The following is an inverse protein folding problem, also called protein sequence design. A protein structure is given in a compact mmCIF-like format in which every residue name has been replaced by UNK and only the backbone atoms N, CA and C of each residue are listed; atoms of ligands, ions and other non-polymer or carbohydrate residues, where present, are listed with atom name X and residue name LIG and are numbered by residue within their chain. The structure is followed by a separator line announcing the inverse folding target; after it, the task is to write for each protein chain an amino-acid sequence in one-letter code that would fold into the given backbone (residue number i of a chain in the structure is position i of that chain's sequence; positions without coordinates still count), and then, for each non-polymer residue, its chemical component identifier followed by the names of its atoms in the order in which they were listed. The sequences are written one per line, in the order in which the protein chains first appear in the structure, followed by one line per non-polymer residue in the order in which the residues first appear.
data_IF_762616154800
#
_entry.id   IF_762616154800
#
_cell.length_a   1.000
_cell.length_b   1.000
_cell.length_c   1.000
_cell.angle_alpha   90.00
_cell.angle_beta   90.00
_cell.angle_gamma   90.00
#
_symmetry.space_group_name_H-M   'P 1'
#
loop_
_entity.id
_entity.type
_entity.pdbx_description
1 polymer ?
#
# COMPACT_ATOMS: atom_id res chain seq x y z
N UNK A 1 -3.48 30.04 35.40
CA UNK A 1 -1.97 30.30 34.93
C UNK A 1 -1.54 28.57 35.15
N UNK A 2 -1.55 27.86 36.25
CA UNK A 2 -1.30 26.39 36.63
C UNK A 2 -1.72 25.52 35.51
N UNK A 3 -2.88 25.61 34.97
CA UNK A 3 -3.64 24.86 33.43
C UNK A 3 -2.86 24.91 32.16
N UNK A 4 -2.60 26.35 31.98
CA UNK A 4 -1.79 26.35 30.79
C UNK A 4 0.14 25.86 30.60
N UNK A 5 0.67 25.66 31.95
CA UNK A 5 1.63 25.53 32.02
C UNK A 5 1.71 23.82 31.91
N UNK A 6 0.39 23.17 32.30
CA UNK A 6 0.51 21.74 32.29
C UNK A 6 -0.14 21.59 30.71
N UNK A 7 -0.62 21.97 29.99
CA UNK A 7 -0.70 22.07 28.79
C UNK A 7 0.12 22.27 27.86
N UNK A 8 1.00 23.27 28.02
CA UNK A 8 2.14 23.55 27.55
C UNK A 8 3.19 22.59 27.71
N UNK A 9 3.34 21.63 28.89
CA UNK A 9 4.69 20.64 29.41
C UNK A 9 3.78 18.96 28.63
N UNK A 10 2.83 18.77 28.36
CA UNK A 10 1.77 17.66 27.87
C UNK A 10 2.12 17.95 26.35
N UNK A 11 2.21 19.20 25.81
CA UNK A 11 2.92 18.92 24.38
C UNK A 11 3.94 18.76 23.87
N UNK A 12 5.06 19.79 24.82
CA UNK A 12 6.43 19.32 24.83
C UNK A 12 6.24 17.66 24.47
N UNK A 13 5.69 16.83 25.69
CA UNK A 13 6.19 15.77 25.90
C UNK A 13 5.87 14.69 24.47
N UNK A 14 4.42 15.64 24.16
CA UNK A 14 4.15 14.83 22.85
C UNK A 14 4.52 15.07 21.60
N UNK A 15 5.30 16.12 21.84
CA UNK A 15 6.25 16.51 20.15
C UNK A 15 7.53 15.43 20.81
N UNK A 16 8.47 15.34 21.53
CA UNK A 16 9.30 14.44 22.27
C UNK A 16 9.26 13.15 21.95
N UNK A 17 7.57 12.58 22.38
CA UNK A 17 7.54 11.13 21.66
C UNK A 17 7.66 10.86 20.47
N UNK A 18 6.81 11.70 19.50
CA UNK A 18 6.74 12.00 17.95
C UNK A 18 8.26 11.32 17.58
N UNK A 19 8.97 12.47 18.15
CA UNK A 19 10.63 12.55 17.05
C UNK A 19 11.27 11.34 17.83
N UNK A 20 11.15 10.79 18.76
CA UNK A 20 11.93 9.71 19.48
C UNK A 20 11.15 8.38 18.88
N UNK A 21 10.31 8.16 18.48
CA UNK A 21 9.35 7.16 17.69
C UNK A 21 9.58 7.41 16.14
N UNK A 22 9.82 8.45 15.55
CA UNK A 22 10.13 9.07 14.10
C UNK A 22 11.85 8.16 13.72
N UNK A 23 12.92 8.73 14.38
CA UNK A 23 13.67 8.42 14.82
C UNK A 23 14.31 7.14 15.24
N UNK A 24 13.63 6.62 16.02
CA UNK A 24 13.93 4.78 16.15
C UNK A 24 13.47 4.14 14.39
N UNK A 25 12.07 4.72 14.45
CA UNK A 25 11.74 4.00 13.39
C UNK A 25 13.00 4.29 11.62
N UNK A 26 13.49 5.19 11.85
CA UNK A 26 14.13 5.54 10.47
C UNK A 26 15.56 4.89 10.65
N UNK A 27 15.68 4.68 11.95
CA UNK A 27 16.97 4.03 12.43
C UNK A 27 16.39 2.46 11.95
N UNK A 28 15.64 1.76 12.65
CA UNK A 28 15.24 0.55 12.30
C UNK A 28 14.91 0.06 10.81
N UNK A 29 14.46 1.25 10.36
CA UNK A 29 14.49 0.80 8.42
C UNK A 29 15.83 0.87 8.14
N UNK A 30 16.63 1.96 8.28
CA UNK A 30 18.22 1.62 7.54
C UNK A 30 19.05 0.46 7.77
N UNK A 31 18.75 0.21 9.56
CA UNK A 31 19.17 -0.94 9.76
C UNK A 31 18.71 -2.75 8.70
N UNK A 32 17.25 -2.69 8.37
CA UNK A 32 16.54 -3.48 7.78
C UNK A 32 17.44 -3.41 6.30
N UNK A 33 17.45 -2.56 5.43
CA UNK A 33 18.07 -2.17 4.51
C UNK A 33 19.21 -2.55 4.48
N UNK A 34 20.02 -2.76 5.21
CA UNK A 34 21.69 -3.13 5.00
C UNK A 34 21.83 -4.43 5.81
N UNK A 35 20.98 -4.83 6.43
CA UNK A 35 20.55 -5.85 6.67
C UNK A 35 20.19 -6.88 5.22
N UNK A 36 19.37 -6.70 4.65
CA UNK A 36 18.88 -7.39 3.41
C UNK A 36 19.56 -6.94 2.39
N UNK A 37 20.18 -6.07 2.24
CA UNK A 37 21.44 -5.63 1.35
C UNK A 37 22.58 -6.64 1.22
N UNK A 38 22.79 -7.01 2.69
CA UNK A 38 24.06 -7.74 2.72
C UNK A 38 23.52 -9.57 2.89
N UNK A 39 22.52 -10.13 3.54
CA UNK A 39 21.98 -11.19 3.31
C UNK A 39 20.99 -11.68 1.74
N UNK A 40 20.43 -10.92 1.31
CA UNK A 40 20.08 -11.31 -0.07
C UNK A 40 20.93 -11.70 -1.21
N UNK A 41 21.82 -11.48 -1.50
CA UNK A 41 22.69 -12.14 -2.31
C UNK A 41 23.65 -13.71 -2.03
N UNK A 42 23.46 -13.78 -0.63
CA UNK A 42 24.11 -15.05 0.03
C UNK A 42 22.52 -16.05 -0.31
N UNK A 43 21.71 -15.61 0.50
CA UNK A 43 20.37 -16.59 0.26
C UNK A 43 20.06 -16.82 -1.11
N UNK A 44 19.95 -16.04 -2.41
CA UNK A 44 19.38 -16.20 -3.50
C UNK A 44 21.03 -16.96 -4.32
N UNK A 45 22.26 -17.09 -3.39
CA UNK A 45 22.95 -18.41 -3.82
C UNK A 45 22.56 -19.43 -3.70
N UNK A 46 22.58 -19.26 -2.18
CA UNK A 46 22.15 -21.00 -2.02
C UNK A 46 20.91 -21.70 -2.66
N UNK A 47 19.96 -20.94 -2.72
CA UNK A 47 18.74 -21.10 -3.05
C UNK A 47 19.01 -21.63 -4.79
N UNK A 48 19.72 -21.11 -5.59
CA UNK A 48 20.04 -21.20 -6.80
C UNK A 48 20.66 -22.60 -6.80
N UNK A 49 21.74 -22.51 -5.82
CA UNK A 49 22.63 -24.18 -5.59
C UNK A 49 21.33 -25.11 -5.29
N UNK A 50 20.59 -25.08 -4.86
CA UNK A 50 19.68 -26.46 -4.35
C UNK A 50 18.79 -26.72 -5.78
N UNK A 51 18.20 -25.57 -6.42
CA UNK A 51 17.73 -26.01 -7.38
C UNK A 51 18.29 -26.64 -8.95
N UNK A 52 19.73 -25.83 -8.67
CA UNK A 52 20.47 -26.01 -9.86
C UNK A 52 20.90 -27.91 -9.32
N UNK A 53 21.12 -28.36 -8.03
CA UNK A 53 21.38 -29.45 -7.23
C UNK A 53 20.39 -30.62 -7.96
N UNK A 54 18.69 -30.30 -8.04
CA UNK A 54 17.90 -30.91 -8.19
C UNK A 54 17.35 -31.38 -9.85
N UNK A 55 18.03 -29.99 -10.53
CA UNK A 55 17.96 -29.86 -11.83
C UNK A 55 18.86 -31.02 -12.35
N UNK A 56 20.69 -30.96 -11.93
CA UNK A 56 21.18 -31.64 -12.27
C UNK A 56 20.86 -33.01 -12.27
N UNK A 57 20.11 -33.68 -11.22
CA UNK A 57 20.35 -34.79 -10.64
C UNK A 57 19.17 -35.75 -11.73
N UNK A 58 20.01 -36.94 -11.96
CA UNK A 58 19.66 -37.83 -13.22
C UNK A 58 18.28 -39.07 -12.47
N UNK A 59 17.02 -38.91 -12.71
CA UNK A 59 16.34 -40.13 -12.41
C UNK A 59 15.03 -39.61 -12.24
N UNK A 60 14.09 -40.22 -11.66
CA UNK A 60 12.77 -40.29 -10.97
C UNK A 60 12.71 -38.75 -10.15
N UNK A 61 12.36 -37.47 -10.92
CA UNK A 61 11.87 -36.13 -10.33
C UNK A 61 10.89 -36.25 -9.19
N UNK A 62 10.67 -35.35 -7.95
CA UNK A 62 9.51 -36.11 -7.45
C UNK A 62 8.67 -35.37 -7.73
N UNK A 63 7.19 -35.77 -7.52
CA UNK A 63 6.06 -35.33 -8.07
C UNK A 63 6.04 -34.38 -7.69
N UNK A 64 6.41 -32.78 -8.61
CA UNK A 64 6.17 -31.76 -8.00
C UNK A 64 4.97 -31.18 -8.89
N UNK A 65 4.36 -29.95 -8.17
CA UNK A 65 3.66 -29.17 -9.10
C UNK A 65 4.13 -28.92 -10.35
N UNK A 66 3.02 -28.30 -11.66
CA UNK A 66 3.19 -27.82 -12.54
C UNK A 66 4.56 -26.59 -12.43
N UNK A 67 3.79 -25.95 -12.24
CA UNK A 67 4.76 -24.12 -11.96
C UNK A 67 5.88 -24.71 -10.89
N UNK A 68 6.64 -25.38 -10.41
CA UNK A 68 7.57 -26.07 -10.11
C UNK A 68 8.52 -26.45 -10.75
N UNK A 69 8.15 -27.51 -11.59
CA UNK A 69 8.84 -28.11 -12.70
C UNK A 69 9.14 -26.99 -13.66
N UNK A 70 8.44 -25.86 -13.79
CA UNK A 70 9.02 -24.86 -15.47
C UNK A 70 9.89 -24.25 -14.30
N UNK A 71 10.28 -24.06 -13.48
CA UNK A 71 11.33 -22.96 -12.77
C UNK A 71 12.31 -24.02 -12.05
N UNK A 72 12.45 -25.25 -12.43
CA UNK A 72 13.67 -26.08 -12.43
C UNK A 72 14.33 -26.41 -14.05
N UNK A 73 12.88 -26.31 -14.45
CA UNK A 73 13.80 -26.98 -16.44
C UNK A 73 14.18 -25.17 -16.81
N UNK A 74 13.77 -23.78 -16.23
CA UNK A 74 14.55 -22.82 -16.44
C UNK A 74 16.06 -22.33 -15.84
N UNK A 75 16.12 -23.06 -14.64
CA UNK A 75 17.18 -23.13 -14.35
C UNK A 75 18.20 -24.10 -14.68
N UNK A 76 17.77 -25.19 -15.39
CA UNK A 76 18.40 -25.81 -16.46
C UNK A 76 18.76 -25.47 -17.49
N UNK A 77 18.27 -24.48 -18.29
CA UNK A 77 18.03 -23.72 -19.81
C UNK A 77 19.07 -22.42 -19.47
N UNK A 78 19.51 -21.93 -18.17
CA UNK A 78 20.32 -21.12 -17.53
C UNK A 78 19.51 -19.79 -17.62
N UNK A 79 18.43 -19.95 -18.41
CA UNK A 79 17.14 -18.05 -18.37
C UNK A 79 17.23 -17.98 -17.13
N UNK A 80 17.20 -18.90 -15.68
CA UNK A 80 17.02 -18.09 -14.48
C UNK A 80 18.09 -18.51 -14.12
N UNK A 81 19.23 -17.21 -14.08
CA UNK A 81 20.48 -16.65 -13.01
C UNK A 81 20.08 -16.44 -11.74
N UNK A 82 21.31 -16.95 -11.21
CA UNK A 82 21.39 -16.32 -9.13
C UNK A 82 21.28 -14.87 -8.89
N UNK A 83 21.97 -13.96 -10.41
CA UNK A 83 21.23 -12.70 -10.30
C UNK A 83 19.78 -12.34 -10.48
N UNK A 84 19.49 -13.10 -11.67
CA UNK A 84 18.17 -12.87 -11.56
C UNK A 84 17.01 -13.35 -10.52
N UNK A 85 17.57 -14.33 -10.39
CA UNK A 85 17.01 -14.63 -8.47
C UNK A 85 17.25 -13.66 -7.48
N UNK A 86 18.56 -13.07 -7.50
CA UNK A 86 18.43 -11.86 -6.33
C UNK A 86 17.88 -10.57 -6.87
N UNK A 87 17.52 -10.50 -7.44
CA UNK A 87 16.74 -9.34 -8.05
C UNK A 87 15.15 -9.22 -7.98
N UNK A 88 15.04 -10.45 -8.37
CA UNK A 88 13.12 -11.20 -7.87
C UNK A 88 13.14 -10.76 -6.49
N UNK A 89 14.07 -11.68 -5.40
CA UNK A 89 13.45 -11.28 -4.41
C UNK A 89 13.63 -10.46 -3.90
N UNK A 90 14.95 -9.24 -4.38
CA UNK A 90 14.56 -7.69 -4.01
C UNK A 90 13.56 -7.08 -4.34
N UNK A 91 13.23 -7.05 -5.69
CA UNK A 91 11.57 -6.99 -5.83
C UNK A 91 10.25 -7.36 -5.25
N UNK A 92 10.20 -8.49 -5.02
CA UNK A 92 9.25 -8.93 -4.08
C UNK A 92 9.72 -8.33 -2.77
N UNK A 93 10.44 -8.29 -1.76
CA UNK A 93 10.57 -7.94 -0.59
C UNK A 93 10.45 -6.12 -0.61
N UNK A 94 10.68 -5.33 -1.56
CA UNK A 94 9.97 -3.82 -1.68
C UNK A 94 8.54 -4.00 -2.28
N UNK A 95 7.81 -5.30 -2.87
CA UNK A 95 6.63 -4.80 -2.88
C UNK A 95 5.97 -5.07 -1.87
N UNK A 96 6.74 -5.96 -0.93
CA UNK A 96 6.14 -6.72 0.07
C UNK A 96 5.74 -5.30 1.28
N UNK A 97 7.15 -4.75 1.19
CA UNK A 97 7.18 -3.26 2.21
C UNK A 97 6.14 -2.35 1.32
N UNK A 98 6.12 -1.73 0.78
CA UNK A 98 4.83 -1.06 -0.31
C UNK A 98 3.26 -1.35 0.76
N UNK A 99 3.30 -3.09 0.41
CA UNK A 99 1.62 -3.11 0.55
C UNK A 99 1.70 -3.18 2.28
N UNK A 100 2.52 -3.73 2.89
CA UNK A 100 2.34 -3.65 4.11
C UNK A 100 2.58 -2.36 4.67
N UNK A 101 3.12 -1.28 3.79
CA UNK A 101 3.20 0.49 4.60
C UNK A 101 2.22 0.68 4.09
N UNK A 102 1.06 0.60 3.16
CA UNK A 102 -0.32 0.77 2.90
C UNK A 102 -1.13 0.12 4.15
N UNK A 103 -0.90 -1.32 4.78
CA UNK A 103 -2.05 -1.87 5.63
C UNK A 103 -1.91 -0.85 6.60
N UNK A 104 -0.68 -0.25 7.05
CA UNK A 104 -0.35 0.14 8.24
C UNK A 104 -0.90 1.80 8.25
N UNK A 105 -0.84 2.38 6.95
CA UNK A 105 -1.67 3.60 6.38
C UNK A 105 -2.97 3.47 7.13
N UNK A 106 -3.73 2.26 6.44
CA UNK A 106 -5.25 1.86 6.36
C UNK A 106 -5.80 1.86 8.09
N UNK A 107 -4.99 1.03 8.63
CA UNK A 107 -5.00 0.71 9.95
C UNK A 107 -5.12 1.86 10.91
N UNK A 108 -4.09 2.88 10.41
CA UNK A 108 -3.65 4.03 11.30
C UNK A 108 -4.73 4.99 10.69
N UNK A 109 -5.33 5.09 9.51
CA UNK A 109 -6.35 6.47 9.26
C UNK A 109 -7.49 5.68 9.70
N UNK A 110 -8.03 4.69 10.01
CA UNK A 110 -9.04 4.00 10.89
C UNK A 110 -8.97 4.85 12.07
N UNK A 111 -7.70 4.37 13.14
CA UNK A 111 -7.63 5.06 14.29
C UNK A 111 -7.57 5.72 14.26
N UNK A 112 -6.28 6.77 14.03
CA UNK A 112 -6.51 8.34 13.91
C UNK A 112 -7.60 9.36 13.23
N UNK A 113 -7.68 8.90 12.22
CA UNK A 113 -8.84 9.75 11.62
C UNK A 113 -9.96 9.79 12.41
N UNK A 114 -10.77 11.06 12.84
CA UNK A 114 -11.93 11.55 12.95
C UNK A 114 -12.76 10.85 12.00
N UNK A 115 -13.48 9.85 12.10
CA UNK A 115 -14.72 9.75 11.36
C UNK A 115 -15.50 11.18 11.31
N UNK A 116 -14.83 11.92 10.15
CA UNK A 116 -15.87 13.43 10.02
C UNK A 116 -16.72 12.69 8.95
N UNK A 117 -17.66 12.81 9.08
CA UNK A 117 -19.08 12.35 8.46
C UNK A 117 -19.02 13.52 7.32
N UNK A 118 -18.61 12.99 6.57
CA UNK A 118 -18.15 13.63 5.20
C UNK A 118 -19.80 14.07 4.45
N UNK A 119 -20.25 14.58 4.91
CA UNK A 119 -21.64 15.15 3.94
C UNK A 119 -21.14 15.41 2.70
N UNK A 120 -21.21 14.88 1.80
CA UNK A 120 -21.05 15.61 0.40
C UNK A 120 -22.01 16.41 -0.38
N UNK A 121 -22.04 17.62 0.48
CA UNK A 121 -23.21 18.82 -0.10
C UNK A 121 -22.16 19.13 -1.36
N UNK A 122 -23.27 19.65 -2.11
CA UNK A 122 -22.82 20.34 -3.37
C UNK A 122 -21.64 21.55 -2.93
N UNK A 123 -20.63 21.89 -4.01
CA UNK A 123 -19.57 22.63 -3.46
C UNK A 123 -20.07 23.79 -4.09
N UNK A 124 -21.22 23.94 -4.83
CA UNK A 124 -21.86 25.45 -5.34
C UNK A 124 -23.18 25.13 -5.36
N UNK A 125 -23.78 26.70 -5.12
CA UNK A 125 -25.53 26.79 -5.29
C UNK A 125 -25.97 25.67 -7.12
N UNK A 126 -25.05 25.83 -7.90
CA UNK A 126 -25.48 25.12 -9.29
C UNK A 126 -25.89 23.97 -9.42
N UNK A 127 -26.28 23.21 -7.72
CA UNK A 127 -27.08 22.31 -7.77
C UNK A 127 -27.79 21.94 -6.57
N UNK A 128 -29.09 21.17 -6.96
CA UNK A 128 -29.90 21.61 -5.51
C UNK A 128 -29.88 20.07 -5.70
N UNK A 129 -30.28 19.38 -4.44
CA UNK A 129 -31.37 17.92 -4.22
C UNK A 129 -32.28 18.06 -4.99
N UNK A 130 -32.75 17.22 -5.37
CA UNK A 130 -34.30 16.83 -5.13
C UNK A 130 -34.70 15.97 -4.35
N UNK A 131 -36.60 16.10 -4.06
CA UNK A 131 -37.24 15.26 -3.28
C UNK A 131 -36.69 14.18 -2.78
N UNK A 132 -36.57 13.75 -1.65
CA UNK A 132 -36.01 12.32 -0.90
C UNK A 132 -37.13 11.52 -1.34
N UNK A 133 -36.74 10.45 -2.72
CA UNK A 133 -36.83 9.68 -2.74
C UNK A 133 -36.90 8.19 -2.20
N UNK A 134 -37.96 7.49 -1.33
CA UNK A 134 -38.00 6.66 -0.56
C UNK A 134 -38.50 5.39 -1.26
N UNK A 135 -37.81 4.44 -1.77
CA UNK A 135 -37.68 2.67 -1.35
C UNK A 135 -37.54 2.15 -0.24
N UNK A 136 -38.36 1.18 -0.91
CA UNK A 136 -38.65 0.25 0.94
C UNK A 136 -37.33 -0.51 1.33
N UNK A 137 -35.85 -0.33 0.37
CA UNK A 137 -34.90 -0.63 0.81
C UNK A 137 -33.65 0.69 0.82
N UNK A 138 -33.94 1.39 0.44
CA UNK A 138 -33.38 2.66 0.28
C UNK A 138 -34.02 3.92 -0.31
N UNK A 139 -33.57 5.09 0.49
CA UNK A 139 -33.86 6.58 0.23
C UNK A 139 -32.47 7.53 -0.72
N UNK A 140 -33.19 7.59 -1.78
CA UNK A 140 -31.96 8.75 -2.52
C UNK A 140 -32.59 10.17 -2.99
N UNK A 141 -31.62 10.97 -3.15
CA UNK A 141 -31.64 12.39 -3.35
C UNK A 141 -30.87 12.20 -4.57
N UNK A 142 -31.36 13.17 -5.56
CA UNK A 142 -30.46 12.91 -7.14
C UNK A 142 -30.30 14.75 -6.94
N UNK A 143 -29.29 14.85 -7.52
CA UNK A 143 -28.62 16.40 -7.39
C UNK A 143 -29.44 16.84 -9.12
N UNK A 144 -30.23 17.62 -8.75
CA UNK A 144 -30.73 19.01 -10.44
C UNK A 144 -30.09 20.33 -10.36
N UNK A 145 -29.72 20.68 -11.21
CA UNK A 145 -29.21 22.35 -11.92
C UNK A 145 -30.42 22.99 -11.25
N UNK A 146 -29.96 23.60 -10.64
CA UNK A 146 -30.89 25.05 -10.46
C UNK A 146 -30.79 25.92 -11.24
N UNK A 147 -32.42 26.31 -11.13
CA UNK A 147 -33.43 27.02 -12.39
C UNK A 147 -32.03 28.14 -12.57
N UNK A 148 -31.19 28.60 -12.05
CA UNK A 148 -30.69 30.34 -12.04
C UNK A 148 -29.45 29.75 -13.19
N UNK A 149 -29.42 28.49 -13.54
CA UNK A 149 -28.05 28.36 -14.37
C UNK A 149 -28.29 27.84 -15.64
N UNK A 150 -29.82 27.82 -15.85
CA UNK A 150 -29.91 27.55 -17.10
C UNK A 150 -30.68 28.92 -18.29
N UNK A 151 -30.26 29.76 -17.74
CA UNK A 151 -29.53 31.35 -18.71
C UNK A 151 -28.40 31.67 -18.77
N UNK A 152 -27.09 31.11 -18.43
CA UNK A 152 -25.56 31.49 -19.22
C UNK A 152 -24.93 30.05 -19.16
N UNK A 153 -24.08 30.00 -20.00
CA UNK A 153 -23.31 29.13 -20.72
C UNK A 153 -23.39 27.75 -21.05
N UNK A 154 -23.50 27.95 -22.18
CA UNK A 154 -22.79 28.18 -23.40
C UNK A 154 -21.87 26.26 -23.76
N UNK A 155 -21.73 25.68 -24.46
CA UNK A 155 -21.47 24.66 -25.46
C UNK A 155 -20.04 24.48 -25.18
N UNK A 156 -19.80 22.99 -23.92
CA UNK A 156 -18.25 22.49 -23.82
C UNK A 156 -18.44 21.11 -24.60
N UNK A 157 -17.87 21.25 -26.26
CA UNK A 157 -17.78 20.30 -26.55
C UNK A 157 -16.27 19.43 -26.01
N UNK A 158 -16.26 18.62 -25.48
CA UNK A 158 -14.78 17.68 -25.60
C UNK A 158 -14.69 16.36 -26.23
N UNK A 159 -14.85 16.37 -27.53
CA UNK A 159 -13.98 14.80 -28.19
C UNK A 159 -13.15 13.77 -27.41
#
# INVERSE_FOLDING_TARGET
MQAAVKSALQACCLQLRSKLVKQAAAREQAQRKRALTKYVPNVAAAVYAIVQGIAARPGKRPRLAPPEKDVIDKVASGDVTQKTLATRLMEHIERFDTDMALEYQMQQGITEGQRVDAFLRPQTDRHRYTALLTTGVASIQLLCPSAAAASSAEVIDVT
#
